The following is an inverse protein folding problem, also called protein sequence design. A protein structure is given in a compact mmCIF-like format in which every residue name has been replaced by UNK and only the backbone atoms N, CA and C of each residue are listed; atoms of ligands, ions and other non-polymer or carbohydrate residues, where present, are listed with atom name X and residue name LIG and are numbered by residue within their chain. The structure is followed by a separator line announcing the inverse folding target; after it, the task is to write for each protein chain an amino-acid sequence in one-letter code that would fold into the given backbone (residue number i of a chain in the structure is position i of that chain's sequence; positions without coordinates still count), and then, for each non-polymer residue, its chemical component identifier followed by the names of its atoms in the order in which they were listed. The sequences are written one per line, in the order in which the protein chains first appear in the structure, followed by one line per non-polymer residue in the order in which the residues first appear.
data_IF_591747394504
#
_entry.id   IF_591747394504
#
_cell.length_a   1.000
_cell.length_b   1.000
_cell.length_c   1.000
_cell.angle_alpha   90.00
_cell.angle_beta   90.00
_cell.angle_gamma   90.00
#
_symmetry.space_group_name_H-M   'P 1'
#
loop_
_entity.id
_entity.type
_entity.pdbx_description
1 polymer ?
#
# COMPACT_ATOMS: atom_id res chain seq x y z
N UNK A 1 -51.91 14.15 -23.27
CA UNK A 1 -51.08 14.30 -22.81
C UNK A 1 -49.73 14.03 -24.21
N UNK A 2 -48.46 15.00 -24.24
CA UNK A 2 -47.55 14.48 -25.40
C UNK A 2 -46.44 13.77 -24.72
N UNK A 3 -46.43 12.35 -25.52
CA UNK A 3 -45.02 11.93 -24.97
C UNK A 3 -44.13 12.32 -25.49
N UNK A 4 -43.22 13.41 -24.45
CA UNK A 4 -41.56 13.37 -25.22
C UNK A 4 -41.23 11.86 -25.48
N UNK A 5 -40.94 11.63 -27.00
CA UNK A 5 -39.35 10.54 -27.06
C UNK A 5 -38.45 10.87 -26.51
N UNK A 6 -38.23 9.46 -25.59
CA UNK A 6 -36.55 9.77 -25.31
C UNK A 6 -35.72 10.39 -26.24
N UNK A 7 -34.99 11.10 -26.36
CA UNK A 7 -33.93 11.09 -27.24
C UNK A 7 -32.88 10.32 -27.09
N UNK A 8 -32.62 9.35 -28.14
CA UNK A 8 -31.80 8.60 -28.45
C UNK A 8 -30.06 9.04 -27.58
N UNK A 9 -29.54 8.48 -26.63
CA UNK A 9 -28.40 8.48 -26.18
C UNK A 9 -27.44 8.34 -27.41
N UNK A 10 -26.48 9.71 -27.87
CA UNK A 10 -25.76 9.63 -28.81
C UNK A 10 -24.14 9.26 -28.06
N UNK A 11 -23.84 8.06 -28.82
CA UNK A 11 -22.56 7.38 -28.51
C UNK A 11 -21.23 7.92 -29.03
N UNK A 12 -20.15 7.68 -28.76
CA UNK A 12 -18.68 7.74 -29.70
C UNK A 12 -18.91 7.54 -31.08
N UNK A 13 -18.99 5.88 -31.15
CA UNK A 13 -19.46 5.80 -32.45
C UNK A 13 -20.21 6.36 -33.47
N UNK A 14 -21.48 7.19 -33.04
CA UNK A 14 -22.10 7.97 -33.67
C UNK A 14 -21.63 9.23 -34.27
N UNK A 15 -20.75 9.47 -33.36
CA UNK A 15 -20.31 10.94 -33.50
C UNK A 15 -18.65 10.33 -34.68
N UNK A 16 -18.14 9.87 -34.28
CA UNK A 16 -17.20 8.69 -34.83
C UNK A 16 -17.48 8.61 -37.04
N UNK A 17 -18.69 8.09 -36.71
CA UNK A 17 -18.87 8.18 -37.99
C UNK A 17 -19.60 9.57 -38.59
N UNK A 18 -20.21 10.25 -37.73
CA UNK A 18 -20.32 11.18 -38.46
C UNK A 18 -19.28 12.12 -38.51
N UNK A 19 -17.89 11.96 -38.22
CA UNK A 19 -16.56 12.63 -38.45
C UNK A 19 -16.07 12.34 -39.90
N UNK A 20 -16.28 10.78 -39.98
CA UNK A 20 -15.97 10.25 -41.66
C UNK A 20 -16.77 10.70 -42.78
N UNK A 21 -18.48 11.02 -42.45
CA UNK A 21 -19.39 11.78 -43.53
C UNK A 21 -18.57 12.67 -43.30
N UNK A 22 -18.11 13.61 -42.54
CA UNK A 22 -18.10 15.11 -42.72
C UNK A 22 -16.57 15.03 -43.80
N UNK A 23 -15.72 14.08 -43.22
CA UNK A 23 -14.70 13.94 -43.89
C UNK A 23 -14.06 14.20 -45.58
N UNK A 24 -15.19 12.81 -45.71
CA UNK A 24 -15.96 12.70 -47.17
C UNK A 24 -16.27 13.73 -48.46
N UNK A 25 -17.01 14.50 -47.06
CA UNK A 25 -17.42 16.21 -48.21
C UNK A 25 -16.48 17.03 -47.55
N UNK A 26 -15.63 17.09 -46.92
CA UNK A 26 -14.40 18.05 -46.62
C UNK A 26 -13.82 18.12 -47.92
N UNK A 27 -13.36 16.43 -48.53
CA UNK A 27 -12.45 16.28 -49.23
C UNK A 27 -13.21 16.59 -50.51
N UNK A 28 -14.34 16.18 -50.94
CA UNK A 28 -15.25 16.91 -52.16
C UNK A 28 -15.32 18.37 -52.29
N UNK A 29 -14.96 19.25 -51.44
CA UNK A 29 -15.31 20.55 -51.40
C UNK A 29 -14.02 21.49 -51.79
N UNK A 30 -12.68 20.88 -50.86
CA UNK A 30 -11.53 20.57 -50.91
C UNK A 30 -10.84 20.88 -52.15
N UNK A 31 -11.42 19.79 -53.01
CA UNK A 31 -11.11 19.21 -54.45
C UNK A 31 -11.41 20.62 -55.38
N UNK A 32 -12.92 20.82 -54.72
CA UNK A 32 -13.32 21.70 -56.19
C UNK A 32 -13.10 23.47 -55.81
N UNK A 33 -12.83 23.29 -54.85
CA UNK A 33 -11.96 24.62 -54.39
C UNK A 33 -11.01 24.86 -55.66
N UNK A 34 -10.23 23.68 -55.07
CA UNK A 34 -8.67 23.69 -55.52
C UNK A 34 -8.30 23.55 -56.96
N UNK A 35 -9.84 23.26 -57.96
CA UNK A 35 -9.97 23.27 -59.23
C UNK A 35 -10.40 24.63 -59.44
N UNK A 36 -11.41 25.40 -59.06
CA UNK A 36 -11.83 26.73 -59.22
C UNK A 36 -10.55 27.51 -58.85
N UNK A 37 -9.81 27.66 -58.14
CA UNK A 37 -8.91 28.32 -57.45
C UNK A 37 -7.77 28.64 -58.95
N UNK A 38 -7.17 27.29 -59.05
CA UNK A 38 -6.33 26.98 -60.38
C UNK A 38 -7.45 28.05 -61.80
N UNK A 39 -8.21 27.47 -61.97
CA UNK A 39 -9.24 28.13 -63.04
C UNK A 39 -9.34 29.83 -62.71
N UNK A 40 -8.88 30.10 -61.95
CA UNK A 40 -9.31 31.61 -61.71
C UNK A 40 -8.11 32.31 -61.80
N UNK A 41 -6.83 31.47 -61.46
CA UNK A 41 -5.60 31.74 -61.49
C UNK A 41 -5.05 31.83 -62.82
N UNK A 42 -5.37 30.44 -63.74
CA UNK A 42 -4.93 30.47 -65.23
C UNK A 42 -5.63 31.89 -65.98
N UNK A 43 -6.78 32.49 -65.47
CA UNK A 43 -7.71 33.35 -66.14
C UNK A 43 -6.75 35.25 -65.74
N UNK A 44 -6.55 34.88 -64.75
CA UNK A 44 -5.43 36.43 -64.34
C UNK A 44 -3.78 36.19 -65.23
N UNK A 45 -3.69 35.30 -65.17
CA UNK A 45 -2.63 34.72 -65.66
C UNK A 45 -2.85 35.08 -67.33
N UNK A 46 -3.41 35.08 -67.83
CA UNK A 46 -4.14 35.53 -69.45
C UNK A 46 -4.30 36.87 -69.32
N UNK A 47 -4.00 38.04 -68.47
CA UNK A 47 -4.49 39.00 -68.14
C UNK A 47 -5.86 39.37 -68.14
N UNK A 48 -6.96 37.94 -68.06
CA UNK A 48 -8.31 38.72 -68.15
C UNK A 48 -9.06 38.35 -67.07
N UNK A 49 -10.10 39.05 -66.78
CA UNK A 49 -11.22 39.37 -64.84
C UNK A 49 -12.13 37.74 -65.47
N UNK A 50 -11.62 37.14 -63.94
CA UNK A 50 -12.63 36.01 -63.84
C UNK A 50 -14.03 35.91 -63.92
N UNK A 51 -15.14 35.21 -64.63
CA UNK A 51 -16.70 35.80 -64.61
C UNK A 51 -17.58 35.87 -62.70
N UNK A 52 -17.44 36.75 -62.37
CA UNK A 52 -18.91 37.04 -61.48
C UNK A 52 -19.36 35.86 -60.98
N UNK A 53 -19.57 34.67 -61.57
CA UNK A 53 -20.69 33.15 -60.72
C UNK A 53 -19.15 32.54 -60.66
N UNK A 54 -18.14 32.86 -61.58
CA UNK A 54 -17.05 31.92 -60.80
C UNK A 54 -16.10 32.52 -59.59
N UNK A 55 -15.95 33.58 -59.27
CA UNK A 55 -15.66 34.07 -58.20
C UNK A 55 -16.55 33.66 -57.30
N UNK A 56 -18.07 33.94 -57.36
CA UNK A 56 -19.00 33.55 -56.32
C UNK A 56 -18.96 31.89 -55.84
N UNK A 57 -18.94 31.01 -56.69
CA UNK A 57 -18.40 29.69 -56.74
C UNK A 57 -17.30 29.81 -55.82
N UNK A 58 -16.31 29.91 -55.80
CA UNK A 58 -15.12 30.05 -55.34
C UNK A 58 -15.00 30.21 -53.42
N UNK A 59 -15.67 31.83 -53.71
CA UNK A 59 -15.92 32.24 -52.22
C UNK A 59 -16.73 30.97 -51.55
N UNK A 60 -18.23 31.07 -52.07
CA UNK A 60 -19.02 29.72 -51.50
C UNK A 60 -18.01 28.60 -50.78
N UNK A 61 -17.61 27.89 -51.97
CA UNK A 61 -16.65 26.61 -51.80
C UNK A 61 -15.54 27.02 -50.60
N UNK A 62 -14.78 28.00 -50.45
CA UNK A 62 -14.10 27.92 -49.20
C UNK A 62 -14.96 28.46 -48.35
N UNK A 63 -15.87 29.03 -47.87
CA UNK A 63 -16.98 29.22 -46.85
C UNK A 63 -17.33 27.79 -46.34
N UNK A 64 -17.40 27.32 -47.11
CA UNK A 64 -18.51 25.47 -46.72
C UNK A 64 -16.87 24.90 -46.39
N UNK A 65 -15.99 25.05 -47.16
CA UNK A 65 -14.10 24.53 -46.63
C UNK A 65 -14.17 24.77 -45.05
N UNK A 66 -14.06 26.38 -44.06
CA UNK A 66 -13.83 26.46 -42.81
C UNK A 66 -15.37 25.96 -42.17
N UNK A 67 -16.57 25.91 -42.92
CA UNK A 67 -17.62 25.52 -41.69
C UNK A 67 -17.43 24.18 -41.37
N UNK A 68 -17.56 23.18 -42.65
CA UNK A 68 -16.70 22.19 -42.24
C UNK A 68 -16.14 21.48 -41.32
N UNK A 69 -14.79 22.56 -41.16
CA UNK A 69 -13.66 22.13 -40.22
C UNK A 69 -13.92 22.66 -39.12
N UNK A 70 -15.01 23.93 -39.07
CA UNK A 70 -15.51 23.83 -37.69
C UNK A 70 -16.38 23.14 -36.87
N UNK A 71 -17.29 22.56 -38.12
CA UNK A 71 -18.07 21.43 -37.64
C UNK A 71 -17.07 20.18 -36.88
N UNK A 72 -16.22 19.18 -37.77
CA UNK A 72 -15.53 18.93 -37.27
C UNK A 72 -14.74 19.32 -36.00
N UNK A 73 -14.23 20.04 -35.42
CA UNK A 73 -13.74 20.12 -34.49
C UNK A 73 -14.53 19.67 -33.23
N UNK A 74 -15.97 20.50 -33.66
CA UNK A 74 -17.29 20.70 -32.39
C UNK A 74 -17.13 19.07 -32.12
N UNK A 75 -17.83 18.38 -33.50
CA UNK A 75 -17.82 16.74 -32.82
C UNK A 75 -16.71 16.20 -32.29
N UNK A 76 -15.24 16.60 -32.50
CA UNK A 76 -14.12 15.92 -31.95
C UNK A 76 -14.37 16.14 -30.43
N UNK A 77 -14.47 17.71 -30.28
CA UNK A 77 -14.86 18.19 -28.88
C UNK A 77 -15.81 17.42 -27.80
N UNK A 78 -17.04 17.13 -28.75
CA UNK A 78 -17.89 16.61 -28.24
C UNK A 78 -17.46 15.06 -27.90
N UNK A 79 -17.08 14.07 -28.67
CA UNK A 79 -16.07 13.20 -28.34
C UNK A 79 -14.79 12.91 -27.22
N UNK A 80 -14.45 13.60 -27.38
CA UNK A 80 -13.52 14.05 -25.74
C UNK A 80 -14.62 13.78 -24.55
N UNK A 81 -15.59 14.45 -24.52
CA UNK A 81 -15.90 14.98 -23.56
C UNK A 81 -16.90 13.83 -22.92
N UNK A 82 -17.36 12.71 -24.03
CA UNK A 82 -18.40 11.40 -23.41
C UNK A 82 -17.14 10.52 -23.18
N UNK A 83 -15.81 10.71 -23.62
CA UNK A 83 -14.60 9.79 -23.22
C UNK A 83 -14.20 10.17 -21.78
N UNK A 84 -13.89 11.72 -21.54
CA UNK A 84 -13.95 12.26 -19.81
C UNK A 84 -15.32 11.67 -18.89
N UNK A 85 -16.29 11.70 -19.83
CA UNK A 85 -17.31 11.38 -18.68
C UNK A 85 -17.50 9.81 -18.23
N UNK A 86 -17.06 8.92 -19.23
CA UNK A 86 -16.68 7.54 -19.04
C UNK A 86 -15.72 7.22 -18.16
N UNK A 87 -14.57 8.04 -18.55
CA UNK A 87 -13.76 7.28 -17.26
C UNK A 87 -14.09 8.52 -15.81
N UNK A 88 -14.50 9.41 -15.93
CA UNK A 88 -15.57 10.12 -14.29
C UNK A 88 -16.39 8.64 -13.81
N UNK A 89 -16.91 8.17 -14.79
CA UNK A 89 -17.83 7.50 -14.01
C UNK A 89 -17.40 6.51 -13.36
N UNK A 90 -16.24 5.53 -14.25
CA UNK A 90 -15.37 4.78 -13.72
C UNK A 90 -14.84 5.02 -12.52
N UNK A 91 -14.17 6.40 -12.36
CA UNK A 91 -13.12 6.29 -10.95
C UNK A 91 -13.83 6.54 -10.21
N UNK A 92 -15.68 7.39 -10.34
CA UNK A 92 -16.38 7.42 -9.28
C UNK A 92 -17.09 5.43 -9.03
N UNK A 93 -17.31 5.04 -9.52
CA UNK A 93 -17.60 3.71 -9.52
C UNK A 93 -16.18 2.86 -8.34
N UNK A 94 -14.98 3.06 -8.73
CA UNK A 94 -14.05 2.52 -8.12
C UNK A 94 -13.48 3.40 -6.71
N UNK A 95 -13.50 4.46 -6.87
CA UNK A 95 -13.45 5.18 -5.61
C UNK A 95 -13.75 4.38 -4.24
N UNK A 96 -15.57 3.98 -4.22
CA UNK A 96 -16.03 3.77 -2.69
C UNK A 96 -15.06 2.56 -2.76
N UNK A 97 -15.05 1.37 -3.29
CA UNK A 97 -14.25 0.36 -3.05
C UNK A 97 -12.52 0.33 -2.21
N UNK A 98 -11.75 1.73 -2.58
CA UNK A 98 -10.39 1.89 -2.57
C UNK A 98 -10.66 2.35 -0.94
N UNK A 99 -11.92 3.48 -0.79
CA UNK A 99 -12.10 4.04 0.61
C UNK A 99 -12.65 2.57 1.80
N UNK A 100 -12.97 1.67 1.29
CA UNK A 100 -13.54 0.76 2.01
C UNK A 100 -12.16 0.01 2.53
N UNK A 101 -11.42 -0.58 1.61
CA UNK A 101 -10.33 -0.86 2.05
C UNK A 101 -9.41 -0.65 2.53
N UNK A 102 -9.00 0.97 2.51
CA UNK A 102 -8.45 1.49 3.23
C UNK A 102 -8.55 1.45 5.04
N UNK A 103 -9.99 1.68 5.24
CA UNK A 103 -10.55 1.74 6.12
C UNK A 103 -10.42 0.44 6.71
N UNK A 104 -10.81 -0.85 5.96
CA UNK A 104 -10.57 -2.38 6.74
C UNK A 104 -8.95 -2.59 7.37
N UNK A 105 -8.30 -2.06 6.21
CA UNK A 105 -6.82 -1.81 6.36
C UNK A 105 -6.08 -1.41 8.35
N UNK A 106 -6.50 -0.37 7.95
CA UNK A 106 -6.67 0.59 9.21
C UNK A 106 -6.76 0.30 10.37
N UNK A 107 -8.13 -0.49 10.45
CA UNK A 107 -9.22 -1.15 11.33
C UNK A 107 -8.55 -2.78 12.02
N UNK A 108 -7.99 -2.99 10.72
CA UNK A 108 -6.77 -4.40 11.21
C UNK A 108 -5.59 -4.16 11.77
N UNK A 109 -4.99 -3.07 11.27
CA UNK A 109 -3.66 -2.43 12.33
C UNK A 109 -3.96 -2.10 13.18
N UNK A 110 -4.87 -1.14 13.85
CA UNK A 110 -5.23 -0.94 15.33
C UNK A 110 -5.62 -2.26 15.65
N UNK A 111 -7.16 -2.77 15.56
CA UNK A 111 -6.71 -4.31 16.21
C UNK A 111 -5.15 -4.72 16.04
N UNK A 112 -4.59 -4.99 15.58
CA UNK A 112 -3.04 -5.56 15.76
C UNK A 112 -1.99 -5.00 16.60
N UNK A 113 -1.88 -3.69 16.38
CA UNK A 113 -1.31 -2.79 17.89
C UNK A 113 -1.85 -2.94 19.10
N UNK A 114 -3.68 -3.28 19.40
CA UNK A 114 -3.65 -3.23 20.49
C UNK A 114 -3.38 -4.43 21.05
N UNK A 115 -3.28 -5.65 20.08
CA UNK A 115 -3.23 -6.85 20.63
C UNK A 115 -1.68 -6.89 21.14
N UNK A 116 -0.47 -6.50 20.35
CA UNK A 116 0.52 -6.41 20.40
C UNK A 116 0.77 -5.83 22.20
N UNK A 117 0.58 -4.53 22.27
CA UNK A 117 0.27 -3.70 23.66
C UNK A 117 -0.03 -4.85 24.72
N UNK A 118 -1.07 -5.55 24.53
CA UNK A 118 -1.71 -6.42 25.33
C UNK A 118 -0.89 -7.62 25.65
N UNK A 119 0.29 -8.43 24.46
CA UNK A 119 1.02 -9.25 24.81
C UNK A 119 2.12 -9.19 25.56
N UNK A 120 3.00 -7.99 25.21
CA UNK A 120 3.57 -6.94 25.93
C UNK A 120 3.45 -6.75 27.49
N UNK A 121 1.83 -6.19 27.64
CA UNK A 121 1.62 -6.40 28.56
C UNK A 121 1.76 -7.78 30.00
N UNK A 122 1.23 -8.74 29.39
CA UNK A 122 1.44 -9.98 29.79
C UNK A 122 2.68 -10.52 30.16
N UNK A 123 3.89 -10.41 28.79
CA UNK A 123 4.95 -10.65 29.04
C UNK A 123 5.90 -9.85 30.22
N UNK A 124 5.40 -8.59 30.25
CA UNK A 124 5.97 -7.88 31.51
C UNK A 124 5.48 -8.60 32.72
N UNK A 125 4.26 -8.82 32.96
CA UNK A 125 3.96 -9.74 34.20
C UNK A 125 4.53 -11.13 34.21
N UNK A 126 4.63 -11.70 33.49
CA UNK A 126 5.45 -13.20 33.59
C UNK A 126 6.72 -12.74 34.23
N UNK A 127 7.36 -12.15 33.12
CA UNK A 127 9.16 -11.85 33.27
C UNK A 127 8.81 -11.71 34.98
N UNK A 128 8.14 -10.42 35.43
CA UNK A 128 8.06 -10.05 36.98
C UNK A 128 7.66 -11.34 37.81
N UNK A 129 7.06 -12.06 37.58
CA UNK A 129 6.45 -13.37 38.60
C UNK A 129 7.52 -13.85 38.39
N UNK A 130 8.39 -14.38 37.14
CA UNK A 130 9.82 -15.56 37.25
C UNK A 130 10.54 -14.90 38.07
N UNK A 131 11.00 -13.80 38.27
CA UNK A 131 11.81 -12.94 38.84
C UNK A 131 11.80 -12.60 39.94
N UNK A 132 10.39 -12.44 40.89
CA UNK A 132 10.47 -13.06 42.14
C UNK A 132 10.05 -14.13 42.35
N UNK A 133 9.79 -15.32 41.71
CA UNK A 133 9.92 -16.90 42.01
C UNK A 133 11.34 -17.25 42.42
N UNK A 134 12.43 -16.62 41.59
CA UNK A 134 13.73 -16.72 41.27
C UNK A 134 14.69 -16.57 42.55
N UNK A 135 14.06 -15.04 42.90
CA UNK A 135 14.42 -14.35 44.10
C UNK A 135 13.83 -15.13 45.60
N UNK A 136 12.53 -15.69 45.57
CA UNK A 136 12.28 -16.46 46.36
C UNK A 136 13.21 -18.04 46.84
N UNK A 137 13.29 -19.00 45.50
CA UNK A 137 14.21 -19.44 45.21
C UNK A 137 15.40 -19.47 46.05
N UNK A 138 16.12 -18.30 45.59
CA UNK A 138 17.53 -18.27 45.83
C UNK A 138 17.61 -18.35 47.39
N UNK A 139 16.30 -17.05 48.20
CA UNK A 139 16.58 -17.15 49.42
C UNK A 139 16.37 -18.56 50.36
N UNK A 140 15.77 -19.31 50.05
CA UNK A 140 15.27 -20.68 50.69
C UNK A 140 16.79 -21.67 50.15
N UNK A 141 16.94 -21.52 48.77
CA UNK A 141 18.14 -22.11 49.13
C UNK A 141 19.56 -21.68 49.98
N UNK A 142 19.89 -20.33 50.49
CA UNK A 142 20.50 -19.44 51.34
C UNK A 142 20.14 -19.76 52.53
N UNK A 143 18.61 -20.68 52.92
CA UNK A 143 18.51 -20.61 54.02
C UNK A 143 18.66 -22.24 54.05
N UNK A 144 18.34 -23.17 53.56
CA UNK A 144 18.97 -24.70 53.24
C UNK A 144 20.60 -24.62 53.49
N UNK A 145 21.28 -23.89 53.17
CA UNK A 145 22.82 -23.91 53.01
C UNK A 145 22.86 -23.50 54.82
N UNK A 146 22.73 -22.32 55.21
CA UNK A 146 22.72 -22.19 56.90
C UNK A 146 22.38 -24.00 57.25
N UNK A 147 21.36 -24.26 56.91
CA UNK A 147 20.97 -25.70 57.77
C UNK A 147 21.76 -26.64 57.80
N UNK A 148 22.48 -26.54 56.60
CA UNK A 148 23.09 -27.91 56.03
C UNK A 148 24.58 -27.64 57.05
N UNK A 149 25.26 -26.21 57.04
CA UNK A 149 25.95 -26.09 57.62
C UNK A 149 26.18 -26.17 59.13
N UNK A 150 25.40 -25.74 59.54
CA UNK A 150 24.54 -25.58 61.19
C UNK A 150 24.46 -27.78 61.71
N UNK A 151 23.80 -28.21 60.98
CA UNK A 151 23.87 -29.76 60.61
C UNK A 151 25.40 -30.59 60.75
N UNK A 152 26.00 -30.07 59.72
CA UNK A 152 27.42 -30.50 59.48
C UNK A 152 28.19 -30.22 61.44
N UNK A 153 27.95 -28.79 61.64
CA UNK A 153 29.01 -28.58 62.47
C UNK A 153 28.47 -29.06 63.81
N UNK A 154 27.03 -29.68 63.98
CA UNK A 154 26.35 -29.91 65.04
C UNK A 154 27.16 -31.85 65.20
N UNK A 155 26.73 -31.98 64.41
CA UNK A 155 27.22 -33.37 63.84
C UNK A 155 28.92 -33.68 64.23
N UNK A 156 29.83 -33.01 63.81
CA UNK A 156 31.04 -33.02 64.04
C UNK A 156 30.92 -32.61 65.70
N UNK A 157 30.55 -32.02 66.38
CA UNK A 157 30.28 -31.56 67.73
C UNK A 157 30.06 -32.76 68.49
N UNK A 158 28.93 -33.51 68.12
CA UNK A 158 28.40 -34.54 69.04
C UNK A 158 29.47 -35.66 68.66
N UNK A 159 28.78 -35.98 67.44
CA UNK A 159 29.49 -37.41 66.63
C UNK A 159 30.93 -37.63 66.42
N UNK A 160 31.07 -36.73 65.70
CA UNK A 160 32.54 -36.49 64.81
C UNK A 160 33.76 -36.22 65.83
N UNK A 161 33.72 -36.24 66.99
CA UNK A 161 34.70 -36.13 68.13
C UNK A 161 34.90 -37.20 68.59
N UNK A 162 34.10 -38.10 69.04
CA UNK A 162 33.92 -39.80 69.60
C UNK A 162 34.59 -40.39 68.83
N UNK A 163 33.98 -40.14 67.37
CA UNK A 163 34.43 -41.22 66.19
C UNK A 163 35.71 -40.78 65.63
N UNK A 164 36.36 -39.30 65.77
CA UNK A 164 37.68 -39.50 65.69
C UNK A 164 38.70 -40.11 66.79
N UNK A 165 38.28 -39.70 68.29
CA UNK A 165 38.62 -40.57 69.17
C UNK A 165 39.03 -41.70 68.97
N UNK A 166 38.13 -42.53 68.72
CA UNK A 166 37.91 -43.64 68.53
C UNK A 166 38.61 -44.57 67.28
N UNK A 167 38.86 -44.19 66.00
CA UNK A 167 39.61 -43.79 65.24
C UNK A 167 41.59 -43.24 65.19
N UNK A 168 41.80 -42.77 65.96
CA UNK A 168 42.84 -41.89 66.34
C UNK A 168 43.58 -43.24 67.54
N UNK A 169 42.39 -44.28 68.61
CA UNK A 169 42.82 -44.93 69.20
C UNK A 169 43.27 -46.05 68.68
N UNK A 170 42.34 -46.66 67.52
CA UNK A 170 42.54 -47.61 66.59
C UNK A 170 43.91 -47.95 65.59
N UNK A 171 44.46 -47.02 64.86
CA UNK A 171 45.59 -46.34 63.90
C UNK A 171 46.84 -45.24 64.70
N UNK A 172 47.56 -45.88 64.58
CA UNK A 172 49.19 -44.88 64.95
C UNK A 172 49.84 -44.10 63.56
N UNK A 173 49.23 -44.54 62.81
CA UNK A 173 49.79 -44.07 61.69
C UNK A 173 48.55 -42.92 61.00
N UNK A 174 47.84 -43.29 60.96
CA UNK A 174 46.31 -42.50 61.04
C UNK A 174 46.41 -41.00 61.51
N UNK A 175 46.93 -41.17 63.20
CA UNK A 175 47.08 -40.35 64.11
C UNK A 175 48.25 -39.14 63.95
N UNK A 176 49.40 -39.79 63.60
CA UNK A 176 50.74 -38.97 63.24
C UNK A 176 50.01 -37.77 61.65
N UNK A 177 49.65 -38.82 60.42
CA UNK A 177 49.01 -38.05 59.45
C UNK A 177 48.02 -36.76 59.91
N UNK A 178 47.29 -37.07 61.16
CA UNK A 178 46.09 -35.75 60.88
C UNK A 178 46.58 -34.19 60.96
N UNK A 179 46.64 -33.08 60.62
CA UNK A 179 47.05 -31.89 60.78
C UNK A 179 47.11 -31.43 62.39
N UNK A 180 48.06 -30.23 62.46
CA UNK A 180 48.11 -30.25 63.71
C UNK A 180 47.06 -29.51 64.55
N UNK A 181 46.02 -28.84 63.27
CA UNK A 181 44.68 -27.75 63.72
C UNK A 181 43.36 -29.16 64.30
N UNK A 182 43.47 -30.14 63.63
CA UNK A 182 42.89 -31.21 64.44
C UNK A 182 43.41 -31.87 66.03
N UNK A 183 45.04 -31.79 66.45
CA UNK A 183 44.94 -32.40 67.39
C UNK A 183 45.17 -32.21 68.60
N UNK A 184 43.96 -30.72 68.55
CA UNK A 184 44.00 -30.11 70.31
C UNK A 184 43.04 -28.83 69.71
N UNK A 185 42.07 -29.41 71.03
CA UNK A 185 40.80 -28.90 71.40
C UNK A 185 39.69 -28.68 70.41
#
# INVERSE_FOLDING_TARGET
MRFLKRRKKVTKEDIERAIEIIDDKEFEIISRLGTLERGIKEIFLKGENPTIPKMIAYKRAKLLANIIEGFKDTLRGVALEIDIKADFDKIKTELPSVFELINSFHTSLTTSNQNIEQLIKMQRKYVTRMDRSIHQSLARMEDMSESVEEIKREFYEKEGKAILEELMAEDAEFAEAIPAEFKRK
#
